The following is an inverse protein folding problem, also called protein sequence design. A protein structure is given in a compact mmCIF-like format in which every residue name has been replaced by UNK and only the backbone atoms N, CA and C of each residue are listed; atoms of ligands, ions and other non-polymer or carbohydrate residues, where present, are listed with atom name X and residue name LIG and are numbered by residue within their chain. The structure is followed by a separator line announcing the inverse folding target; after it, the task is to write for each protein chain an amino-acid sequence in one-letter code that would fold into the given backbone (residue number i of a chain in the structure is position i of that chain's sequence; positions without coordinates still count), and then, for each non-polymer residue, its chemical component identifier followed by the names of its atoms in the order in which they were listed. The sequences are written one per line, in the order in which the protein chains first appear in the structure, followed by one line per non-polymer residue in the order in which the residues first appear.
data_IF_549181464318
#
_entry.id   IF_549181464318
#
_cell.length_a   1.000
_cell.length_b   1.000
_cell.length_c   1.000
_cell.angle_alpha   90.00
_cell.angle_beta   90.00
_cell.angle_gamma   90.00
#
_symmetry.space_group_name_H-M   'P 1'
#
loop_
_entity.id
_entity.type
_entity.pdbx_description
1 polymer ?
#
# COMPACT_ATOMS: atom_id res chain seq x y z
N UNK A 1 2.68 -24.07 12.87
CA UNK A 1 3.55 -22.72 12.05
C UNK A 1 4.61 -22.29 13.32
N UNK A 2 5.93 -22.30 12.79
CA UNK A 2 6.71 -21.60 13.54
C UNK A 2 7.72 -20.28 12.72
N UNK A 3 8.20 -19.57 13.68
CA UNK A 3 8.63 -18.18 13.13
C UNK A 3 10.13 -18.49 13.07
N UNK A 4 10.60 -18.15 11.67
CA UNK A 4 11.99 -18.37 12.13
C UNK A 4 12.44 -17.15 13.09
N UNK A 5 13.91 -17.10 13.44
CA UNK A 5 14.29 -15.65 13.98
C UNK A 5 14.65 -14.55 13.38
N UNK A 6 14.67 -15.12 11.96
CA UNK A 6 15.22 -13.99 11.01
C UNK A 6 13.38 -13.15 10.62
N UNK A 7 12.66 -14.04 10.39
CA UNK A 7 10.96 -13.43 10.83
C UNK A 7 10.68 -12.52 11.95
N UNK A 8 11.22 -13.17 13.30
CA UNK A 8 11.02 -12.15 14.61
C UNK A 8 11.98 -10.90 14.70
N UNK A 9 13.43 -11.35 14.43
CA UNK A 9 14.41 -9.94 13.93
C UNK A 9 13.50 -8.97 12.91
N UNK A 10 13.28 -9.45 11.72
CA UNK A 10 12.77 -8.30 11.47
C UNK A 10 11.41 -7.26 11.82
N UNK A 11 10.25 -8.35 12.42
CA UNK A 11 9.43 -8.16 12.79
C UNK A 11 10.28 -7.28 14.18
N UNK A 12 10.71 -7.19 15.43
CA UNK A 12 11.09 -6.26 16.16
C UNK A 12 11.97 -5.17 15.58
N UNK A 13 12.65 -5.10 14.63
CA UNK A 13 13.00 -4.17 13.89
C UNK A 13 11.81 -3.14 13.36
N UNK A 14 10.95 -3.54 12.86
CA UNK A 14 9.79 -2.63 12.17
C UNK A 14 9.13 -2.46 13.74
N UNK A 15 8.77 -2.92 14.44
CA UNK A 15 8.39 -2.33 15.73
C UNK A 15 8.84 -1.14 16.68
N UNK A 16 10.61 -1.27 16.33
CA UNK A 16 11.37 -0.21 16.99
C UNK A 16 10.91 0.92 15.75
N UNK A 17 11.13 0.68 14.97
CA UNK A 17 11.29 1.97 14.09
C UNK A 17 9.92 2.98 14.33
N UNK A 18 8.95 2.22 14.91
CA UNK A 18 7.67 3.56 15.05
C UNK A 18 7.33 3.34 16.45
N UNK A 19 8.39 2.69 17.52
CA UNK A 19 7.51 2.58 18.76
C UNK A 19 8.43 4.12 19.44
N UNK A 20 9.58 5.03 19.08
CA UNK A 20 9.57 6.61 18.99
C UNK A 20 10.33 6.33 20.47
N UNK A 21 10.93 5.67 21.02
CA UNK A 21 11.23 5.36 22.01
C UNK A 21 10.21 5.70 23.47
N UNK A 22 8.82 5.52 22.62
CA UNK A 22 7.55 5.58 23.86
C UNK A 22 7.41 4.03 24.65
N UNK A 23 6.94 3.83 25.84
CA UNK A 23 6.81 2.40 26.72
C UNK A 23 5.69 2.11 26.71
N UNK A 24 5.12 1.14 27.38
CA UNK A 24 3.99 0.68 27.51
C UNK A 24 2.93 0.70 26.17
N UNK A 25 1.46 1.36 26.70
CA UNK A 25 0.34 1.33 25.88
C UNK A 25 0.53 2.25 24.66
N UNK A 26 1.97 3.04 24.79
CA UNK A 26 1.58 4.28 23.75
C UNK A 26 2.59 3.79 22.65
N UNK A 27 3.37 3.10 23.35
CA UNK A 27 4.60 3.04 22.57
C UNK A 27 3.88 1.59 21.56
N UNK A 28 3.09 0.76 22.47
CA UNK A 28 2.49 -0.26 21.72
C UNK A 28 1.45 0.39 20.19
N UNK A 29 0.26 1.45 20.33
CA UNK A 29 -0.34 1.95 19.89
C UNK A 29 0.35 2.42 18.46
N UNK A 30 1.45 3.25 18.85
CA UNK A 30 2.38 3.60 17.60
C UNK A 30 3.05 2.82 16.94
N UNK A 31 3.26 1.78 17.02
CA UNK A 31 3.64 0.37 16.81
C UNK A 31 2.69 0.30 15.65
N UNK A 32 1.62 -0.06 16.40
CA UNK A 32 0.01 -0.18 15.47
C UNK A 32 0.35 0.31 14.54
N UNK A 33 -0.42 1.61 14.82
CA UNK A 33 -0.45 2.60 13.61
C UNK A 33 0.43 2.79 12.43
N UNK A 34 1.84 2.76 12.77
CA UNK A 34 3.26 2.74 11.85
C UNK A 34 3.21 1.61 11.43
N UNK A 35 2.63 -0.08 11.27
CA UNK A 35 2.45 -0.86 10.78
C UNK A 35 1.48 -1.02 9.63
N UNK A 36 0.31 -0.17 10.47
CA UNK A 36 -0.78 -0.07 9.87
C UNK A 36 -0.90 0.93 8.38
N UNK A 37 -0.01 2.16 8.38
CA UNK A 37 0.32 2.92 7.67
C UNK A 37 1.09 2.56 6.37
N UNK A 38 2.20 1.44 6.99
CA UNK A 38 3.26 0.59 5.56
C UNK A 38 2.42 -0.36 4.72
N UNK A 39 1.34 -1.46 5.90
CA UNK A 39 0.30 -2.05 4.99
C UNK A 39 -0.14 -1.25 3.96
N UNK A 40 -0.86 -0.24 4.38
CA UNK A 40 -2.39 0.34 3.20
C UNK A 40 -1.44 1.16 2.59
N UNK A 41 -0.16 1.71 2.82
CA UNK A 41 0.48 2.32 1.68
C UNK A 41 0.96 0.89 0.43
N UNK A 42 1.59 0.11 0.80
CA UNK A 42 1.63 -1.07 -0.08
C UNK A 42 0.77 -2.10 -0.46
N UNK A 43 -0.68 -1.91 0.24
CA UNK A 43 -1.99 -2.20 -0.47
C UNK A 43 -2.44 -1.13 -1.55
N UNK A 44 -2.36 0.06 -1.05
CA UNK A 44 -2.37 0.99 -2.55
C UNK A 44 -1.63 1.34 -3.38
N UNK A 45 -0.58 0.91 -3.73
CA UNK A 45 0.74 0.89 -4.05
C UNK A 45 -0.09 -0.29 -5.64
N UNK A 46 -0.41 -2.24 -4.74
CA UNK A 46 -0.71 -2.93 -5.61
C UNK A 46 -2.09 -2.62 -6.27
N UNK A 47 -2.85 -2.09 -5.91
CA UNK A 47 -4.21 -1.64 -6.10
C UNK A 47 -3.45 -0.58 -6.87
N UNK A 48 -3.06 0.18 -7.58
CA UNK A 48 -2.94 1.44 -8.81
C UNK A 48 -1.99 0.54 -9.35
N UNK A 49 -1.08 -0.11 -9.39
CA UNK A 49 -0.21 -1.36 -10.20
C UNK A 49 -1.56 -2.22 -11.37
N UNK A 50 -2.04 -2.93 -10.09
CA UNK A 50 -3.38 -4.08 -10.99
C UNK A 50 -4.55 -3.07 -11.71
N UNK A 51 -4.17 -1.79 -11.50
CA UNK A 51 -5.34 -0.82 -12.07
C UNK A 51 -4.88 -0.11 -13.61
N UNK A 52 -3.80 -0.37 -13.56
CA UNK A 52 -3.00 0.19 -14.79
C UNK A 52 -2.91 -1.34 -15.69
N UNK A 53 -2.36 -2.41 -14.99
CA UNK A 53 -2.91 -3.73 -15.56
C UNK A 53 -4.24 -4.13 -16.16
N UNK A 54 -5.46 -3.65 -15.18
CA UNK A 54 -6.86 -3.68 -15.91
C UNK A 54 -6.77 -3.07 -17.04
N UNK A 55 -6.30 -1.39 -17.33
CA UNK A 55 -6.68 -1.06 -18.28
C UNK A 55 -6.05 -1.45 -19.56
N UNK A 56 -4.89 -1.76 -19.34
CA UNK A 56 -3.99 -1.77 -20.35
C UNK A 56 -4.67 -3.19 -21.23
N UNK A 57 -5.60 -4.00 -20.57
CA UNK A 57 -6.00 -5.51 -20.55
C UNK A 57 -7.12 -5.11 -21.81
N UNK A 58 -7.91 -4.06 -21.63
CA UNK A 58 -9.17 -2.90 -22.00
C UNK A 58 -9.93 -2.87 -20.82
N UNK A 59 -10.11 -2.78 -19.76
CA UNK A 59 -11.31 -2.39 -19.36
C UNK A 59 -11.15 -0.99 -18.86
N UNK A 60 -12.38 -0.55 -19.21
CA UNK A 60 -12.88 0.91 -19.18
C UNK A 60 -12.48 1.26 -17.47
N UNK A 61 -12.15 2.93 -17.78
CA UNK A 61 -12.14 4.01 -16.78
C UNK A 61 -13.52 3.65 -15.65
N UNK A 62 -14.81 3.48 -16.28
CA UNK A 62 -15.79 3.42 -15.55
C UNK A 62 -15.62 1.72 -14.70
N UNK A 63 -15.65 0.70 -15.41
CA UNK A 63 -15.65 -0.46 -14.46
C UNK A 63 -14.40 -0.64 -13.53
N UNK A 64 -13.36 0.12 -13.97
CA UNK A 64 -11.97 -0.08 -12.32
C UNK A 64 -12.82 0.65 -11.36
N UNK A 65 -13.52 1.66 -11.95
CA UNK A 65 -13.87 3.00 -10.69
C UNK A 65 -14.89 2.47 -9.73
N UNK A 66 -15.95 1.45 -10.28
CA UNK A 66 -16.79 0.78 -10.00
C UNK A 66 -15.99 -0.83 -9.24
N UNK A 67 -15.47 -1.26 -9.32
CA UNK A 67 -15.07 -2.50 -8.78
C UNK A 67 -13.71 -2.19 -7.78
N UNK A 68 -12.90 -0.78 -8.04
CA UNK A 68 -12.28 -0.48 -7.25
C UNK A 68 -12.73 0.31 -5.99
N UNK A 69 -13.91 0.87 -6.02
CA UNK A 69 -14.59 1.94 -4.90
C UNK A 69 -14.38 3.38 -5.07
N UNK A 70 -13.15 3.56 -6.49
CA UNK A 70 -12.31 4.84 -6.33
C UNK A 70 -13.22 5.83 -7.55
N UNK A 71 -12.88 6.94 -7.22
CA UNK A 71 -13.72 8.18 -8.08
C UNK A 71 -13.21 8.35 -9.88
N UNK A 72 -13.69 8.62 -10.89
CA UNK A 72 -13.16 8.54 -11.85
C UNK A 72 -12.13 9.39 -12.20
N UNK A 73 -12.01 10.63 -11.53
CA UNK A 73 -10.65 11.32 -11.31
C UNK A 73 -9.53 10.56 -11.03
N UNK A 74 -9.80 10.13 -9.70
CA UNK A 74 -8.67 9.22 -9.22
C UNK A 74 -7.99 8.36 -9.80
N UNK A 75 -8.78 7.42 -11.14
CA UNK A 75 -8.80 6.22 -11.91
C UNK A 75 -8.03 6.84 -12.56
N UNK A 76 -8.42 8.09 -13.63
CA UNK A 76 -7.66 8.48 -14.47
C UNK A 76 -6.63 9.18 -14.08
N UNK A 77 -6.20 9.52 -13.02
CA UNK A 77 -4.71 10.13 -12.73
C UNK A 77 -3.77 8.69 -12.33
N UNK A 78 -4.59 7.81 -12.19
CA UNK A 78 -3.60 6.54 -11.81
C UNK A 78 -3.12 6.07 -13.39
N UNK A 79 -3.95 5.64 -14.34
CA UNK A 79 -3.91 5.26 -15.01
C UNK A 79 -2.55 6.32 -16.07
N UNK A 80 -2.78 7.97 -15.98
CA UNK A 80 -2.07 8.60 -16.81
C UNK A 80 -0.98 9.07 -16.26
N UNK A 81 -0.88 8.56 -15.03
CA UNK A 81 0.83 8.86 -14.95
C UNK A 81 1.83 7.60 -15.11
N UNK A 82 1.21 6.75 -15.41
CA UNK A 82 1.78 5.14 -16.29
C UNK A 82 2.59 5.84 -17.89
N UNK A 83 1.21 6.06 -18.15
CA UNK A 83 1.20 6.50 -19.94
C UNK A 83 2.72 7.82 -19.77
N UNK A 84 2.68 8.63 -18.95
CA UNK A 84 3.78 10.33 -18.97
C UNK A 84 5.68 9.62 -18.73
N UNK A 85 5.25 8.40 -18.05
CA UNK A 85 6.71 8.19 -18.00
C UNK A 85 7.02 6.51 -19.68
N UNK A 86 6.47 6.65 -20.10
CA UNK A 86 6.75 6.23 -21.54
C UNK A 86 6.88 6.83 -22.48
N UNK A 87 6.92 8.08 -22.47
CA UNK A 87 6.96 9.22 -23.43
C UNK A 87 8.24 9.94 -23.35
N UNK A 88 9.29 9.50 -23.15
CA UNK A 88 10.72 9.87 -22.55
C UNK A 88 11.36 8.55 -23.40
#
# INVERSE_FOLDING_TARGET
MRYTEAQVSAATTAMEKYRSSEEGELGSALVVVGLSAERAAKETQIRDDMIRVAHRAGASLRQIAEVSGLGRKTVTAIVSGADAIRSD
#
